data_IF_427480610574
#
_entry.id   IF_427480610574
#
_cell.length_a   1.000
_cell.length_b   1.000
_cell.length_c   1.000
_cell.angle_alpha   90.00
_cell.angle_beta   90.00
_cell.angle_gamma   90.00
#
_symmetry.space_group_name_H-M   'P 1'
#
loop_
_entity.id
_entity.type
_entity.pdbx_description
1 polymer ?
#
# COMPACT_ATOMS: atom_id res chain seq x y z
N UNK A 1 34.54 -47.62 17.25
CA UNK A 1 34.25 -46.28 17.16
C UNK A 1 33.33 -45.45 18.12
N UNK A 2 33.49 -44.19 18.77
CA UNK A 2 32.83 -43.77 19.87
C UNK A 2 31.65 -43.04 19.39
N UNK A 3 30.70 -42.89 19.06
CA UNK A 3 29.33 -42.33 18.60
C UNK A 3 29.75 -41.04 19.40
N UNK A 4 29.35 -39.66 18.83
CA UNK A 4 29.31 -38.63 18.86
C UNK A 4 28.37 -37.33 18.62
N UNK A 5 27.47 -36.46 20.04
CA UNK A 5 26.11 -35.62 19.70
C UNK A 5 27.16 -34.17 19.05
N UNK A 6 26.60 -33.99 18.04
CA UNK A 6 27.03 -32.10 17.87
C UNK A 6 25.67 -31.47 18.17
N UNK A 7 26.26 -30.64 19.19
CA UNK A 7 24.99 -29.68 19.97
C UNK A 7 25.25 -28.44 19.25
N UNK A 8 24.20 -28.22 18.48
CA UNK A 8 24.03 -27.15 17.77
C UNK A 8 22.84 -25.51 18.26
N UNK A 9 23.19 -24.60 18.22
CA UNK A 9 22.50 -23.69 18.49
C UNK A 9 22.52 -22.47 17.20
N UNK A 10 21.51 -21.73 17.44
CA UNK A 10 21.21 -20.22 16.21
C UNK A 10 22.53 -20.07 16.05
N UNK A 11 23.14 -19.47 16.66
CA UNK A 11 23.86 -18.42 17.44
C UNK A 11 25.27 -18.62 17.28
N UNK A 12 25.76 -19.67 17.82
CA UNK A 12 27.59 -20.54 18.59
C UNK A 12 27.77 -21.24 17.53
N UNK A 13 28.68 -21.77 17.73
CA UNK A 13 29.43 -22.92 17.09
C UNK A 13 29.18 -24.15 17.80
N UNK A 14 29.27 -25.37 16.65
CA UNK A 14 28.59 -26.40 17.45
C UNK A 14 29.57 -27.33 18.49
N UNK A 15 29.27 -27.93 19.47
CA UNK A 15 29.74 -28.51 20.26
C UNK A 15 30.15 -29.89 20.19
N UNK A 16 30.90 -30.57 20.40
CA UNK A 16 30.63 -32.31 20.28
C UNK A 16 30.67 -32.81 21.57
N UNK A 17 30.04 -33.92 21.96
CA UNK A 17 29.88 -34.87 22.92
C UNK A 17 30.07 -36.38 23.06
N UNK A 18 30.73 -36.95 23.54
CA UNK A 18 30.60 -38.25 23.09
C UNK A 18 29.60 -39.03 23.78
N UNK A 19 28.94 -40.11 23.19
CA UNK A 19 28.01 -41.20 23.67
C UNK A 19 28.36 -41.79 24.83
N UNK A 20 29.81 -42.76 24.97
CA UNK A 20 30.06 -43.19 26.01
C UNK A 20 31.28 -42.07 26.25
N UNK A 21 30.58 -42.10 28.16
CA UNK A 21 31.79 -41.38 28.83
C UNK A 21 32.78 -42.40 29.24
N UNK A 22 34.44 -42.35 29.52
CA UNK A 22 35.28 -42.16 29.62
C UNK A 22 35.61 -43.88 30.62
N UNK A 23 34.45 -43.78 31.69
CA UNK A 23 33.94 -45.06 32.32
C UNK A 23 32.93 -46.27 32.19
N UNK A 24 32.45 -45.87 30.64
CA UNK A 24 31.67 -46.64 30.13
C UNK A 24 30.07 -46.45 30.31
N UNK A 25 29.87 -45.21 30.88
CA UNK A 25 28.27 -44.67 31.46
C UNK A 25 28.25 -44.59 30.45
N UNK A 26 26.48 -44.37 29.75
CA UNK A 26 25.70 -43.86 29.04
C UNK A 26 25.84 -42.46 29.19
N UNK A 27 25.50 -41.17 28.15
CA UNK A 27 25.64 -40.06 28.72
C UNK A 27 24.21 -39.71 29.30
N UNK A 28 24.29 -38.94 30.45
CA UNK A 28 22.98 -38.48 30.83
C UNK A 28 22.73 -37.42 30.44
N UNK A 29 20.87 -37.08 30.71
CA UNK A 29 20.15 -36.07 30.06
C UNK A 29 21.09 -34.78 30.96
N UNK A 30 21.10 -34.84 32.35
CA UNK A 30 21.71 -34.28 33.28
C UNK A 30 22.83 -33.59 32.58
N UNK A 31 23.54 -34.51 32.03
CA UNK A 31 25.15 -33.63 31.43
C UNK A 31 24.63 -32.97 29.77
N UNK A 32 23.67 -33.72 29.52
CA UNK A 32 23.27 -32.77 27.77
C UNK A 32 22.82 -31.56 27.85
N UNK A 33 22.24 -31.32 28.88
CA UNK A 33 21.61 -30.00 29.32
C UNK A 33 22.19 -28.97 30.54
N UNK A 34 23.03 -29.30 30.89
CA UNK A 34 24.26 -28.93 31.59
C UNK A 34 25.25 -27.76 30.46
N UNK A 35 25.55 -28.97 29.33
CA UNK A 35 25.98 -28.46 28.12
C UNK A 35 25.50 -27.25 27.29
N UNK A 36 24.15 -27.64 27.34
CA UNK A 36 23.16 -27.41 26.43
C UNK A 36 23.04 -25.51 26.92
N UNK A 37 22.92 -25.76 28.56
CA UNK A 37 22.89 -24.75 28.80
C UNK A 37 23.95 -23.39 29.22
N UNK A 38 25.28 -24.16 29.00
CA UNK A 38 26.59 -23.52 29.20
C UNK A 38 26.87 -22.86 27.69
N UNK A 39 25.87 -23.33 26.42
CA UNK A 39 25.73 -22.78 25.17
C UNK A 39 24.23 -21.71 24.96
N UNK A 40 24.03 -21.49 25.51
CA UNK A 40 22.75 -20.49 26.07
C UNK A 40 23.34 -18.93 26.49
N UNK A 41 23.46 -18.02 26.22
CA UNK A 41 24.04 -16.56 26.55
C UNK A 41 22.44 -16.27 27.79
N UNK A 42 21.90 -16.16 27.89
CA UNK A 42 20.43 -15.87 28.88
C UNK A 42 19.41 -16.83 29.70
N UNK A 43 20.02 -18.13 30.14
CA UNK A 43 19.47 -18.53 30.78
C UNK A 43 17.82 -19.17 30.77
N UNK A 44 17.58 -19.01 28.97
CA UNK A 44 16.07 -18.63 28.75
C UNK A 44 15.78 -20.83 29.00
N UNK A 45 14.36 -20.92 29.21
CA UNK A 45 14.64 -22.69 29.05
C UNK A 45 14.34 -22.71 27.56
N UNK A 46 14.72 -23.80 27.37
CA UNK A 46 15.32 -24.80 26.22
C UNK A 46 14.87 -26.16 25.83
N UNK A 47 14.11 -26.99 24.32
CA UNK A 47 14.10 -28.07 24.70
C UNK A 47 15.23 -28.49 23.26
N UNK A 48 15.51 -29.45 23.51
CA UNK A 48 16.57 -30.63 22.72
C UNK A 48 16.11 -31.44 21.58
N UNK A 49 16.10 -31.22 20.39
CA UNK A 49 15.47 -31.75 19.50
C UNK A 49 16.48 -32.10 18.68
N UNK A 50 16.23 -34.01 17.81
CA UNK A 50 17.05 -34.21 17.00
C UNK A 50 16.29 -34.58 15.56
N UNK A 51 16.94 -34.73 14.30
CA UNK A 51 16.04 -35.02 13.22
C UNK A 51 16.72 -36.71 12.96
N UNK A 52 15.54 -37.36 12.69
CA UNK A 52 15.59 -38.51 12.11
C UNK A 52 15.76 -39.38 10.77
N UNK A 53 15.79 -40.01 10.52
CA UNK A 53 15.66 -40.54 9.08
C UNK A 53 14.25 -40.03 7.97
N UNK A 54 13.43 -39.84 8.79
CA UNK A 54 12.46 -39.57 7.91
C UNK A 54 11.86 -38.22 7.95
N UNK A 55 13.07 -37.36 8.48
CA UNK A 55 12.57 -36.23 8.83
C UNK A 55 12.17 -35.64 9.84
N UNK A 56 11.47 -36.09 10.74
CA UNK A 56 10.69 -35.86 12.08
C UNK A 56 11.50 -35.73 13.02
N UNK A 57 11.18 -34.06 13.85
CA UNK A 57 11.71 -33.89 15.13
C UNK A 57 11.59 -34.29 16.54
N UNK A 58 12.17 -34.98 16.87
CA UNK A 58 11.89 -35.88 18.36
C UNK A 58 12.90 -35.34 19.31
N UNK A 59 11.84 -34.71 20.21
CA UNK A 59 12.09 -34.22 21.76
C UNK A 59 12.75 -35.03 22.51
N UNK A 60 14.08 -34.71 23.34
CA UNK A 60 14.63 -35.49 23.77
C UNK A 60 14.81 -34.75 24.98
N UNK A 61 14.12 -35.43 26.19
CA UNK A 61 13.59 -35.12 27.51
C UNK A 61 14.10 -35.38 28.53
N UNK A 62 14.26 -37.06 28.48
CA UNK A 62 14.34 -38.16 29.69
C UNK A 62 15.73 -38.52 29.08
N UNK A 63 16.58 -39.41 30.48
CA UNK A 63 17.56 -40.57 30.21
C UNK A 63 17.48 -41.40 29.40
N UNK A 64 16.25 -41.68 29.42
CA UNK A 64 15.37 -42.83 28.45
C UNK A 64 15.51 -42.64 26.89
N UNK A 65 15.13 -41.21 26.76
CA UNK A 65 15.46 -40.70 25.43
C UNK A 65 16.50 -40.70 24.60
N UNK A 66 17.76 -40.61 25.88
CA UNK A 66 18.98 -40.48 25.44
C UNK A 66 19.24 -42.02 24.73
N UNK A 67 19.10 -42.90 25.72
CA UNK A 67 19.08 -44.44 25.41
C UNK A 67 18.59 -44.80 24.17
N UNK A 68 17.12 -44.34 23.75
CA UNK A 68 16.82 -44.50 22.16
C UNK A 68 17.22 -43.95 21.05
N UNK A 69 17.75 -42.54 21.82
CA UNK A 69 19.05 -41.92 20.89
C UNK A 69 20.28 -42.87 20.22
N UNK A 70 20.54 -43.35 21.10
CA UNK A 70 22.19 -44.30 21.18
C UNK A 70 21.45 -45.43 20.56
N UNK A 71 20.36 -46.31 20.30
CA UNK A 71 20.08 -47.15 19.76
C UNK A 71 19.76 -46.39 18.27
N UNK A 72 18.79 -45.46 18.19
CA UNK A 72 18.74 -45.25 16.90
C UNK A 72 19.82 -44.71 15.60
N UNK A 73 20.98 -44.05 16.64
CA UNK A 73 22.47 -44.02 16.23
C UNK A 73 22.75 -45.34 15.57
N UNK A 74 22.41 -46.39 16.32
CA UNK A 74 23.34 -47.81 16.05
C UNK A 74 22.46 -48.36 15.21
N UNK A 75 21.19 -48.14 15.16
CA UNK A 75 20.06 -48.51 13.73
C UNK A 75 20.68 -48.13 12.47
N UNK A 76 21.01 -47.19 12.91
CA UNK A 76 21.04 -46.06 11.05
C UNK A 76 22.50 -45.63 10.93
N UNK A 77 23.51 -46.66 11.68
CA UNK A 77 25.19 -46.75 11.64
C UNK A 77 25.72 -45.16 11.63
N UNK A 78 24.70 -44.31 12.40
CA UNK A 78 25.18 -43.31 12.68
C UNK A 78 26.18 -42.78 12.95
N UNK A 79 27.61 -42.09 13.06
CA UNK A 79 28.43 -41.53 13.54
C UNK A 79 28.59 -40.34 14.86
N UNK A 80 28.06 -39.84 14.23
CA UNK A 80 27.72 -38.21 14.28
C UNK A 80 26.10 -38.66 14.26
N UNK A 81 25.70 -37.36 15.20
CA UNK A 81 23.77 -36.81 15.47
C UNK A 81 24.05 -35.49 15.48
N UNK A 82 23.43 -34.78 15.14
CA UNK A 82 22.94 -33.23 15.29
C UNK A 82 21.83 -33.33 16.20
N UNK A 83 22.18 -32.42 17.55
CA UNK A 83 20.92 -32.47 17.91
C UNK A 83 20.92 -31.01 18.33
N UNK A 84 19.92 -30.24 18.07
CA UNK A 84 19.29 -28.68 18.06
C UNK A 84 19.19 -28.27 19.75
N UNK A 85 19.96 -27.57 19.85
CA UNK A 85 18.77 -26.05 21.02
C UNK A 85 17.65 -25.66 20.68
N UNK A 86 16.71 -25.84 21.10
CA UNK A 86 15.80 -24.88 21.23
C UNK A 86 15.30 -23.97 21.98
N UNK A 87 15.78 -22.88 21.79
CA UNK A 87 15.26 -21.99 23.15
C UNK A 87 13.17 -21.96 23.04
N UNK A 88 13.04 -22.49 24.60
CA UNK A 88 11.10 -22.62 24.53
C UNK A 88 11.41 -20.93 25.21
N UNK A 89 10.83 -20.19 24.44
CA UNK A 89 10.01 -19.00 24.25
C UNK A 89 8.37 -19.11 25.77
N UNK A 90 8.47 -18.50 26.59
CA UNK A 90 7.51 -18.97 26.98
C UNK A 90 5.68 -19.59 25.95
N UNK A 91 5.40 -20.49 26.61
CA UNK A 91 4.04 -21.30 25.55
C UNK A 91 2.98 -20.11 25.12
N UNK A 92 3.05 -18.93 25.27
CA UNK A 92 1.73 -18.08 25.30
C UNK A 92 2.83 -17.27 23.59
N UNK A 93 3.88 -17.21 23.28
CA UNK A 93 4.50 -16.20 22.41
C UNK A 93 4.06 -17.16 21.54
N UNK A 94 4.21 -18.53 20.97
CA UNK A 94 4.68 -19.32 20.10
C UNK A 94 3.28 -20.12 19.78
N UNK A 95 2.53 -20.18 20.30
CA UNK A 95 1.28 -20.61 20.34
C UNK A 95 0.43 -19.76 20.27
N UNK A 96 0.25 -18.59 20.27
CA UNK A 96 0.06 -17.60 19.89
C UNK A 96 0.22 -16.73 18.69
N UNK A 97 1.59 -16.88 18.83
CA UNK A 97 2.12 -16.54 16.81
C UNK A 97 1.64 -17.35 16.42
N UNK A 98 1.28 -19.12 16.04
CA UNK A 98 1.16 -19.61 14.96
C UNK A 98 -0.83 -19.76 15.37
N UNK A 99 -1.74 -19.57 16.29
CA UNK A 99 -2.69 -19.85 16.39
C UNK A 99 -3.54 -18.06 15.63
N UNK A 100 -2.40 -17.39 16.43
CA UNK A 100 -3.03 -15.43 15.71
C UNK A 100 -2.46 -15.30 14.82
N UNK A 101 -1.92 -16.17 13.68
CA UNK A 101 -1.51 -15.78 12.74
C UNK A 101 -2.66 -16.76 11.78
N UNK A 102 -3.36 -17.91 12.26
CA UNK A 102 -4.18 -18.84 11.52
C UNK A 102 -5.63 -17.87 11.68
N UNK A 103 -6.22 -17.21 12.97
CA UNK A 103 -7.00 -16.55 13.06
C UNK A 103 -7.04 -15.17 12.58
N UNK A 104 -5.92 -14.66 12.80
CA UNK A 104 -6.20 -13.00 11.81
C UNK A 104 -6.14 -13.44 10.77
N UNK A 105 -5.37 -14.45 9.79
CA UNK A 105 -5.18 -15.08 8.42
C UNK A 105 -6.92 -15.07 8.36
N UNK A 106 -7.71 -15.80 8.99
CA UNK A 106 -8.88 -16.43 9.32
C UNK A 106 -9.80 -15.18 9.31
N UNK A 107 -9.63 -14.42 10.27
CA UNK A 107 -10.27 -13.04 10.70
C UNK A 107 -10.05 -12.03 9.27
N UNK A 108 -9.06 -11.72 8.84
CA UNK A 108 -8.98 -10.57 7.86
C UNK A 108 -9.41 -11.33 6.69
N UNK A 109 -9.67 -12.65 5.89
CA UNK A 109 -9.97 -13.32 5.35
C UNK A 109 -11.41 -13.37 4.76
N UNK A 110 -12.39 -13.46 6.34
CA UNK A 110 -13.33 -13.29 6.54
C UNK A 110 -14.23 -12.33 6.66
N UNK A 111 -13.43 -10.98 7.02
CA UNK A 111 -13.50 -9.86 6.78
C UNK A 111 -13.76 -9.47 5.69
N UNK A 112 -12.59 -9.38 4.74
CA UNK A 112 -12.46 -9.69 3.31
C UNK A 112 -13.83 -10.27 2.54
N UNK A 113 -13.89 -10.73 3.00
CA UNK A 113 -15.15 -11.64 1.84
C UNK A 113 -16.11 -11.72 2.74
N UNK A 114 -16.27 -11.42 4.00
CA UNK A 114 -17.95 -10.25 4.60
C UNK A 114 -17.60 -9.48 4.01
N UNK A 115 -16.93 -8.26 3.55
CA UNK A 115 -17.08 -7.21 2.89
C UNK A 115 -17.50 -6.97 1.42
N UNK A 116 -18.71 -7.77 0.96
CA UNK A 116 -19.38 -7.87 0.38
C UNK A 116 -19.13 -6.11 -1.14
N UNK A 117 -17.69 -6.61 -1.47
CA UNK A 117 -17.65 -5.48 -2.30
C UNK A 117 -18.48 -6.25 -3.87
N UNK A 118 -19.58 -5.45 -4.19
CA UNK A 118 -20.21 -5.62 -5.04
C UNK A 118 -19.52 -5.91 -6.63
N UNK A 119 -19.43 -6.99 -6.95
CA UNK A 119 -19.00 -7.84 -8.06
C UNK A 119 -18.65 -6.64 -9.84
N UNK A 120 -19.50 -5.89 -9.23
CA UNK A 120 -19.07 -4.59 -10.10
C UNK A 120 -18.10 -3.23 -10.14
N UNK A 121 -16.94 -3.46 -8.61
CA UNK A 121 -16.39 -2.72 -8.27
C UNK A 121 -14.75 -3.97 -8.47
N UNK A 122 -14.62 -3.53 -9.70
CA UNK A 122 -13.31 -4.59 -10.30
C UNK A 122 -11.81 -4.45 -9.83
N UNK A 123 -11.32 -3.29 -9.28
CA UNK A 123 -10.85 -2.49 -8.79
C UNK A 123 -10.06 -3.23 -7.15
N UNK A 124 -11.57 -2.99 -6.55
CA UNK A 124 -11.60 -3.63 -5.35
C UNK A 124 -11.23 -4.82 -4.97
N UNK A 125 -11.92 -6.06 -6.13
CA UNK A 125 -11.58 -6.99 -5.90
C UNK A 125 -9.89 -7.29 -6.17
N UNK A 126 -9.58 -7.13 -7.73
CA UNK A 126 -7.90 -7.16 -7.40
C UNK A 126 -7.46 -6.65 -6.02
N UNK A 127 -7.68 -5.60 -5.53
CA UNK A 127 -7.18 -4.70 -4.83
C UNK A 127 -6.75 -5.85 -3.82
N UNK A 128 -7.71 -6.42 -3.52
CA UNK A 128 -7.97 -7.50 -2.27
C UNK A 128 -7.68 -9.08 -2.26
N UNK A 129 -7.18 -9.02 -3.66
CA UNK A 129 -6.45 -10.51 -4.28
C UNK A 129 -4.69 -10.13 -4.23
N UNK A 130 -4.37 -9.16 -4.54
CA UNK A 130 -3.10 -8.41 -4.45
C UNK A 130 -2.57 -8.29 -3.00
N UNK A 131 -3.89 -7.59 -2.13
CA UNK A 131 -3.05 -7.96 -0.63
C UNK A 131 -2.68 -9.10 0.21
N UNK A 132 -3.94 -9.98 -0.84
CA UNK A 132 -4.02 -11.49 0.19
C UNK A 132 -2.69 -12.07 -0.59
N UNK A 133 -1.94 -11.55 -1.43
CA UNK A 133 -0.76 -12.07 -2.26
C UNK A 133 0.41 -11.49 -1.14
N UNK A 134 0.70 -10.46 -1.48
CA UNK A 134 1.34 -9.51 -0.42
C UNK A 134 1.48 -9.63 1.04
N UNK A 135 0.30 -10.31 1.92
CA UNK A 135 0.13 -10.64 3.25
C UNK A 135 0.65 -12.43 3.13
N UNK A 136 0.90 -13.24 2.13
CA UNK A 136 1.51 -14.27 2.02
C UNK A 136 3.09 -14.12 2.34
N UNK A 137 3.69 -13.14 1.68
CA UNK A 137 5.11 -13.30 1.45
C UNK A 137 5.70 -13.45 2.70
N UNK A 138 6.81 -14.32 2.37
CA UNK A 138 7.45 -14.70 3.67
C UNK A 138 8.58 -13.84 3.71
N UNK A 139 8.58 -12.77 3.32
CA UNK A 139 10.20 -11.66 3.66
C UNK A 139 8.76 -10.69 4.41
N UNK A 140 7.70 -10.46 4.00
CA UNK A 140 6.86 -9.77 4.87
C UNK A 140 6.98 -10.32 6.42
N UNK A 141 6.86 -11.34 6.34
CA UNK A 141 6.47 -12.31 7.40
C UNK A 141 7.67 -12.07 8.25
N UNK A 142 8.94 -12.49 7.93
CA UNK A 142 9.90 -12.87 8.74
C UNK A 142 10.16 -10.86 9.04
N UNK A 143 10.36 -9.52 8.42
CA UNK A 143 10.45 -8.31 8.60
C UNK A 143 9.23 -7.57 9.45
N UNK A 144 8.01 -8.28 9.63
CA UNK A 144 7.51 -8.05 10.78
C UNK A 144 7.69 -8.77 12.06
N UNK A 145 8.19 -10.05 11.96
CA UNK A 145 8.71 -10.45 13.23
C UNK A 145 9.72 -10.27 13.85
N UNK A 146 10.70 -9.62 13.24
CA UNK A 146 11.88 -8.75 13.59
C UNK A 146 11.51 -7.75 14.36
N UNK A 147 10.54 -6.76 13.55
CA UNK A 147 10.13 -5.72 13.81
C UNK A 147 9.56 -5.22 15.14
N UNK A 148 8.31 -6.41 15.36
CA UNK A 148 7.68 -7.05 16.88
C UNK A 148 8.58 -7.07 17.65
N UNK A 149 9.71 -7.77 17.34
CA UNK A 149 10.93 -8.23 18.75
C UNK A 149 11.51 -7.56 19.03
N UNK A 150 11.67 -5.80 18.42
CA UNK A 150 12.73 -4.77 18.60
C UNK A 150 12.32 -4.16 20.10
N UNK A 151 12.75 -3.43 20.96
CA UNK A 151 12.40 -3.11 22.09
C UNK A 151 12.08 -2.06 21.64
N UNK A 152 11.92 -1.19 20.72
CA UNK A 152 11.15 0.01 20.30
C UNK A 152 9.66 0.24 20.24
N UNK A 153 9.17 -1.54 19.45
CA UNK A 153 7.76 -1.85 19.03
C UNK A 153 7.08 -2.61 19.78
N UNK A 154 7.97 -3.29 20.89
CA UNK A 154 7.44 -4.42 21.86
C UNK A 154 6.45 -4.22 22.23
N UNK A 155 6.10 -3.05 22.52
CA UNK A 155 5.44 -2.31 24.00
C UNK A 155 3.88 -2.15 22.76
N UNK A 156 4.28 -1.65 21.85
CA UNK A 156 2.90 -2.07 20.83
C UNK A 156 2.61 -2.94 20.52
N UNK A 157 3.66 -3.67 19.87
CA UNK A 157 3.02 -5.46 19.37
C UNK A 157 2.20 -5.64 20.29
N UNK A 158 2.67 -5.95 21.30
CA UNK A 158 1.82 -6.10 22.71
C UNK A 158 0.46 -5.71 22.86
N UNK A 159 0.48 -4.35 22.94
CA UNK A 159 -1.39 -3.81 22.99
C UNK A 159 -2.04 -3.83 21.91
N UNK A 160 -1.33 -3.94 20.51
CA UNK A 160 -1.94 -4.35 19.54
C UNK A 160 -2.80 -5.57 19.39
N UNK A 161 -1.66 -6.61 19.78
CA UNK A 161 -1.98 -8.12 19.60
C UNK A 161 -3.04 -8.55 21.01
N UNK A 162 -2.79 -7.91 22.04
CA UNK A 162 -3.76 -8.14 23.31
C UNK A 162 -5.00 -7.60 22.83
N UNK A 163 -4.98 -6.31 21.99
CA UNK A 163 -6.66 -5.67 22.03
C UNK A 163 -7.12 -6.70 20.90
N UNK A 164 -6.19 -7.14 20.05
CA UNK A 164 -6.64 -8.17 18.60
C UNK A 164 -7.28 -9.36 19.25
N UNK A 165 -6.82 -9.85 20.57
CA UNK A 165 -6.71 -11.40 20.94
C UNK A 165 -8.25 -11.23 21.75
N UNK A 166 -8.53 -9.84 22.46
CA UNK A 166 -9.95 -9.79 23.50
C UNK A 166 -10.87 -9.11 22.35
N UNK A 167 -10.78 -9.18 21.19
CA UNK A 167 -11.76 -8.60 20.15
C UNK A 167 -12.40 -7.49 20.41
N UNK A 168 -11.42 -6.82 21.35
CA UNK A 168 -11.87 -5.37 21.79
C UNK A 168 -11.81 -4.23 20.58
N UNK A 169 -12.98 -3.98 19.65
CA UNK A 169 -12.55 -2.99 18.84
C UNK A 169 -12.60 -1.99 19.44
N UNK A 170 -13.11 -1.47 20.38
CA UNK A 170 -12.65 0.27 20.90
C UNK A 170 -11.00 0.00 21.40
N UNK A 171 -10.63 -0.82 22.39
CA UNK A 171 -9.43 -1.10 22.73
C UNK A 171 -8.31 -0.82 21.14
N UNK A 172 -8.68 -1.74 19.64
CA UNK A 172 -8.05 -1.55 19.32
C UNK A 172 -7.91 -0.33 18.49
N UNK A 173 -9.17 0.63 18.17
CA UNK A 173 -8.98 2.37 17.58
C UNK A 173 -7.90 3.01 18.97
N UNK A 174 -8.09 3.00 19.97
CA UNK A 174 -7.71 3.30 21.27
C UNK A 174 -6.03 3.39 21.23
N UNK A 175 -5.64 1.98 20.97
CA UNK A 175 -4.31 1.79 20.53
C UNK A 175 -4.01 2.30 19.98
N UNK A 176 -4.58 2.17 18.12
CA UNK A 176 -3.82 2.42 17.25
C UNK A 176 -4.00 4.53 16.70
N UNK A 177 -4.75 4.68 17.65
CA UNK A 177 -5.11 6.67 18.11
C UNK A 177 -3.78 6.61 19.00
N UNK A 178 -3.82 6.22 20.57
CA UNK A 178 -2.79 6.71 21.32
C UNK A 178 -1.32 6.59 20.61
N UNK A 179 -1.10 5.58 19.82
CA UNK A 179 0.23 5.59 19.89
C UNK A 179 0.37 5.29 18.03
N UNK A 180 -0.30 6.31 17.22
CA UNK A 180 -0.65 6.24 15.68
C UNK A 180 0.89 6.50 15.20
N UNK A 181 1.89 7.34 15.97
CA UNK A 181 3.05 7.55 15.52
C UNK A 181 4.47 6.75 15.12
N UNK A 182 4.00 5.36 16.70
CA UNK A 182 4.94 4.47 16.45
C UNK A 182 4.68 3.54 15.55
N UNK A 183 3.28 3.32 15.35
CA UNK A 183 2.47 2.41 14.68
C UNK A 183 2.88 2.88 12.77
N UNK A 184 2.60 4.44 12.59
CA UNK A 184 2.97 4.92 11.23
C UNK A 184 4.81 4.56 11.21
N UNK A 185 5.46 4.79 11.83
CA UNK A 185 7.19 4.47 12.28
C UNK A 185 7.20 2.59 11.56
N UNK A 186 6.60 2.20 12.83
CA UNK A 186 6.42 0.21 12.35
C UNK A 186 5.79 0.05 11.02
N UNK A 187 4.96 0.69 10.12
CA UNK A 187 4.49 0.53 8.69
C UNK A 187 5.90 1.07 7.92
N UNK A 188 6.30 1.74 7.94
CA UNK A 188 7.25 2.65 7.45
C UNK A 188 8.56 1.80 7.12
N UNK A 189 8.81 1.32 8.33
CA UNK A 189 10.14 -0.10 8.15
C UNK A 189 9.71 -1.01 7.78
N UNK A 190 8.43 -1.76 7.88
CA UNK A 190 7.92 -2.74 7.13
C UNK A 190 7.71 -2.69 5.84
N UNK A 191 7.59 -1.26 5.06
CA UNK A 191 7.61 -0.77 3.76
C UNK A 191 9.03 -0.90 3.20
N UNK A 192 9.52 -0.07 4.23
CA UNK A 192 11.35 -0.44 3.49
C UNK A 192 11.76 -1.60 3.45
N UNK A 193 11.45 -2.38 4.40
CA UNK A 193 12.06 -3.74 3.94
C UNK A 193 11.36 -5.14 3.52
N UNK A 194 10.39 -4.39 2.90
CA UNK A 194 9.11 -5.27 1.67
C UNK A 194 8.91 -4.29 0.53
N UNK A 195 9.64 -4.40 -0.45
CA UNK A 195 9.41 -2.90 -1.40
C UNK A 195 7.70 -3.93 -2.20
N UNK A 196 7.77 -5.14 -2.07
CA UNK A 196 6.30 -5.60 -2.56
C UNK A 196 5.24 -5.13 -2.29
N UNK A 197 4.69 -4.39 -1.06
CA UNK A 197 3.86 -3.49 -0.22
C UNK A 197 4.00 -2.62 -0.86
N UNK A 198 4.71 -1.75 -1.09
CA UNK A 198 4.83 -0.15 -1.97
C UNK A 198 3.53 0.30 -3.10
N UNK A 199 3.17 -1.04 -3.95
CA UNK A 199 2.52 -0.87 -4.89
C UNK A 199 1.19 -0.33 -4.11
N UNK A 200 0.72 -2.08 -3.43
CA UNK A 200 -0.30 -2.57 -2.75
C UNK A 200 -1.01 -1.19 -1.48
N UNK A 201 0.13 -0.59 -1.34
CA UNK A 201 -0.25 0.26 0.42
C UNK A 201 -0.82 1.47 -1.13
N UNK A 202 -0.06 1.62 -1.78
CA UNK A 202 -0.20 2.92 -3.00
C UNK A 202 -1.96 3.21 -3.32
N UNK A 203 -2.08 1.72 -4.01
CA UNK A 203 -3.38 1.01 -4.72
C UNK A 203 -4.78 1.50 -3.52
N UNK A 204 -4.34 0.78 -2.46
CA UNK A 204 -5.54 0.80 -1.43
C UNK A 204 -5.12 2.38 -0.72
N UNK A 205 -4.27 3.28 -1.11
CA UNK A 205 -4.11 4.66 -0.33
C UNK A 205 -4.79 5.51 -1.88
N UNK A 206 -5.08 4.76 -3.03
CA UNK A 206 -5.91 5.65 -4.38
C UNK A 206 -7.27 4.89 -4.23
N UNK A 207 -7.81 3.64 -3.55
CA UNK A 207 -8.90 3.40 -3.15
C UNK A 207 -9.60 3.97 -2.13
N UNK A 208 -8.89 4.27 -1.12
CA UNK A 208 -9.45 5.13 0.14
C UNK A 208 -10.06 6.62 -0.67
N UNK A 209 -8.67 7.17 -1.30
CA UNK A 209 -8.73 8.80 -1.71
C UNK A 209 -9.93 8.90 -2.63
N UNK A 210 -10.07 8.03 -3.56
CA UNK A 210 -11.68 8.09 -4.38
C UNK A 210 -12.98 7.69 -3.67
N UNK A 211 -12.69 6.90 -2.54
CA UNK A 211 -14.14 6.62 -1.46
C UNK A 211 -14.36 7.74 -0.64
N UNK A 212 -13.20 8.57 -0.70
CA UNK A 212 -13.51 9.91 0.70
C UNK A 212 -14.01 10.60 -0.07
N UNK A 213 -13.65 10.81 -1.50
CA UNK A 213 -13.97 11.89 -2.77
C UNK A 213 -15.32 11.84 -2.99
N UNK A 214 -16.05 10.26 -3.41
CA UNK A 214 -17.35 10.20 -3.59
C UNK A 214 -18.37 10.36 -2.11
N UNK A 215 -17.89 10.17 -1.18
CA UNK A 215 -18.76 10.48 0.22
C UNK A 215 -18.95 11.66 0.22
N UNK A 216 -18.00 12.75 0.36
CA UNK A 216 -18.29 14.20 0.04
C UNK A 216 -19.09 14.10 -1.41
N UNK A 217 -19.61 13.80 -2.02
CA UNK A 217 -20.35 14.02 -3.00
C UNK A 217 -21.67 13.44 -2.80
N UNK A 218 -21.59 12.62 -1.71
CA UNK A 218 -23.06 11.95 -1.54
C UNK A 218 -23.76 12.36 -0.04
N UNK A 219 -23.05 13.16 0.46
CA UNK A 219 -23.62 13.94 1.75
C UNK A 219 -24.09 15.34 1.00
N UNK A 220 -24.41 15.64 0.23
CA UNK A 220 -24.99 16.74 -0.36
C UNK A 220 -26.47 16.93 -1.00
N UNK A 221 -26.99 15.84 -1.57
CA UNK A 221 -28.41 15.11 -1.58
C UNK A 221 -29.37 15.04 -0.36
N UNK A 222 -29.64 15.85 0.79
CA UNK A 222 -30.53 15.56 1.80
C UNK A 222 -31.44 16.92 1.87
N UNK A 223 -32.46 16.98 1.43
CA UNK A 223 -33.93 17.91 1.36
C UNK A 223 -33.75 19.34 1.06
N UNK A 224 -34.86 20.01 -0.06
CA UNK A 224 -34.93 20.81 -0.72
C UNK A 224 -35.06 21.74 0.78
N UNK A 225 -35.01 23.12 0.67
CA UNK A 225 -35.67 24.13 1.02
C UNK A 225 -34.71 25.57 0.71
N UNK A 226 -35.55 26.21 0.06
CA UNK A 226 -34.79 27.85 -0.74
C UNK A 226 -34.46 28.43 0.30
N UNK A 227 -33.30 29.44 0.12
CA UNK A 227 -32.67 30.81 -0.06
C UNK A 227 -31.65 31.34 0.07
N UNK A 228 -31.91 31.99 -0.99
CA UNK A 228 -30.71 32.45 -1.31
C UNK A 228 -29.56 33.33 0.13
N UNK A 229 -28.81 33.43 -0.01
CA UNK A 229 -27.65 34.57 0.46
C UNK A 229 -26.28 34.10 0.13
N UNK A 230 -25.72 35.18 -0.46
CA UNK A 230 -24.07 35.70 0.26
C UNK A 230 -23.64 35.47 1.41
N UNK A 231 -22.29 34.78 1.58
CA UNK A 231 -21.53 35.94 2.25
C UNK A 231 -19.90 34.93 2.35
N UNK A 232 -18.89 35.81 2.11
CA UNK A 232 -17.90 35.68 2.09
C UNK A 232 -17.36 34.99 3.77
N UNK A 233 -16.48 34.17 3.93
CA UNK A 233 -15.54 34.38 4.80
C UNK A 233 -14.19 34.25 4.76
N UNK A 234 -13.22 34.75 4.89
CA UNK A 234 -11.93 34.60 5.15
C UNK A 234 -11.33 34.52 6.39
N UNK A 235 -10.52 33.51 6.54
CA UNK A 235 -9.84 33.66 7.89
C UNK A 235 -7.97 32.96 7.39
N UNK A 236 -7.47 33.57 7.54
CA UNK A 236 -6.37 33.99 7.61
C UNK A 236 -5.42 32.95 9.07
N UNK A 237 -4.55 31.92 8.58
CA UNK A 237 -3.90 32.13 10.01
C UNK A 237 -2.08 31.59 9.05
N UNK A 238 -1.31 32.70 9.62
CA UNK A 238 0.02 32.56 9.19
C UNK A 238 0.66 31.58 10.45
N UNK A 239 1.33 30.93 10.25
CA UNK A 239 1.95 29.87 11.43
C UNK A 239 3.69 30.25 10.59
N UNK A 240 4.86 31.01 11.56
CA UNK A 240 5.57 30.90 10.92
C UNK A 240 6.77 29.47 11.78
N UNK A 241 7.14 28.95 11.22
CA UNK A 241 7.50 27.84 11.34
C UNK A 241 9.20 27.67 10.89
N UNK A 242 9.85 28.29 10.91
CA UNK A 242 11.51 27.91 10.22
C UNK A 242 12.00 26.52 10.14
N UNK A 243 11.93 25.94 8.83
CA UNK A 243 11.96 24.30 8.54
C UNK A 243 13.29 24.32 7.93
N UNK A 244 14.34 23.87 8.55
CA UNK A 244 15.52 23.12 8.30
C UNK A 244 15.59 22.51 7.11
N UNK A 245 16.11 23.38 5.96
CA UNK A 245 16.09 22.29 4.92
C UNK A 245 17.06 20.53 5.05
N UNK A 246 16.40 19.68 5.23
CA UNK A 246 17.04 18.22 4.58
C UNK A 246 16.59 18.03 2.96
N UNK A 247 17.09 18.33 2.12
CA UNK A 247 16.89 18.08 0.41
C UNK A 247 16.89 16.45 0.89
N UNK A 248 15.51 15.73 1.00
CA UNK A 248 15.38 15.04 0.30
C UNK A 248 14.95 14.69 -1.15
N UNK A 249 15.40 14.61 -2.19
CA UNK A 249 15.17 14.65 -3.28
C UNK A 249 14.50 13.14 -3.80
N UNK A 250 13.07 13.54 -3.55
CA UNK A 250 12.00 13.12 -3.59
C UNK A 250 11.66 13.58 -4.82
N UNK A 251 11.59 12.87 -5.96
CA UNK A 251 10.79 13.45 -7.09
C UNK A 251 9.72 13.45 -6.93
N UNK A 252 9.18 14.05 -6.44
CA UNK A 252 7.45 14.37 -6.37
C UNK A 252 6.63 13.92 -7.65
N UNK A 253 6.28 13.19 -8.44
CA UNK A 253 5.80 12.99 -9.16
C UNK A 253 4.32 13.83 -9.86
N UNK A 254 4.17 14.76 -10.13
CA UNK A 254 3.15 15.81 -10.12
C UNK A 254 1.80 14.94 -10.17
N UNK A 255 0.90 15.46 -9.24
CA UNK A 255 -0.69 14.02 -8.99
C UNK A 255 -1.84 15.37 -9.44
N UNK A 256 -2.20 15.04 -10.42
CA UNK A 256 -3.54 15.69 -11.26
C UNK A 256 -4.55 15.55 -10.99
N UNK A 257 -5.22 15.65 -9.63
CA UNK A 257 -6.52 14.59 -9.11
C UNK A 257 -7.80 15.54 -10.04
N UNK A 258 -8.99 14.86 -9.92
CA UNK A 258 -9.80 15.37 -10.95
C UNK A 258 -9.66 15.22 -12.41
N UNK A 259 -8.44 15.06 -12.76
CA UNK A 259 -8.30 15.05 -14.58
C UNK A 259 -7.98 13.70 -15.06
N UNK A 260 -8.33 13.26 -15.93
CA UNK A 260 -8.40 12.31 -16.34
C UNK A 260 -7.91 12.78 -17.82
N UNK A 261 -7.21 11.54 -18.56
CA UNK A 261 -6.39 11.61 -19.64
C UNK A 261 -7.29 11.34 -20.66
N UNK A 262 -7.96 11.87 -22.04
CA UNK A 262 -8.70 11.95 -22.90
C UNK A 262 -8.59 10.54 -23.66
N UNK A 263 -7.30 9.82 -23.88
CA UNK A 263 -6.53 8.95 -24.69
C UNK A 263 -6.53 7.47 -23.74
N UNK A 264 -5.77 7.44 -23.42
CA UNK A 264 -5.41 6.33 -22.34
C UNK A 264 -7.13 6.32 -20.82
N UNK A 265 -7.54 6.75 -21.10
CA UNK A 265 -8.77 7.14 -19.50
C UNK A 265 -8.01 6.90 -18.02
N UNK A 266 -6.95 6.72 -18.19
CA UNK A 266 -6.31 6.78 -16.76
C UNK A 266 -6.44 8.15 -16.28
N UNK A 267 -6.93 8.11 -15.00
CA UNK A 267 -7.21 8.73 -13.52
C UNK A 267 -6.82 8.02 -12.15
N UNK A 268 -6.40 9.70 -11.59
CA UNK A 268 -6.07 10.50 -11.85
C UNK A 268 -4.51 10.22 -12.50
N UNK A 269 -4.26 11.52 -13.03
CA UNK A 269 -3.37 11.60 -14.10
C UNK A 269 -2.04 11.92 -13.39
N UNK A 270 -1.23 11.03 -13.38
CA UNK A 270 0.23 11.11 -12.76
C UNK A 270 1.27 11.34 -13.86
N UNK A 271 2.26 12.13 -13.34
CA UNK A 271 3.55 12.98 -13.97
C UNK A 271 2.38 14.02 -14.88
N UNK A 272 3.49 14.61 -15.68
CA UNK A 272 3.17 15.57 -16.92
C UNK A 272 1.64 15.67 -17.30
N UNK A 273 0.65 16.53 -17.13
CA UNK A 273 -0.44 16.87 -17.66
C UNK A 273 -0.75 17.98 -19.12
N UNK A 274 -0.85 17.33 -20.31
CA UNK A 274 -0.61 18.21 -21.60
C UNK A 274 -2.12 18.55 -21.89
N UNK A 275 -2.34 20.19 -21.37
CA UNK A 275 -4.03 20.41 -21.86
C UNK A 275 -4.21 21.02 -22.64
N UNK A 276 -5.31 20.71 -23.86
CA UNK A 276 -5.76 21.06 -25.26
C UNK A 276 -5.95 22.71 -24.52
N UNK A 277 -5.29 24.06 -25.12
CA UNK A 277 -5.98 24.69 -25.18
C UNK A 277 -7.15 25.54 -25.92
N UNK A 278 -7.29 24.58 -26.87
CA UNK A 278 -8.51 24.67 -27.52
C UNK A 278 -9.76 24.04 -27.56
N UNK A 279 -9.24 22.67 -27.06
CA UNK A 279 -10.60 22.07 -26.19
C UNK A 279 -10.89 21.83 -24.88
N UNK A 280 -11.89 22.46 -24.41
CA UNK A 280 -12.10 22.14 -23.17
C UNK A 280 -12.48 20.51 -22.61
N UNK A 281 -12.21 20.22 -21.82
CA UNK A 281 -11.55 19.46 -20.63
C UNK A 281 -11.01 17.87 -21.58
N UNK A 282 -9.88 18.55 -22.44
CA UNK A 282 -8.90 17.80 -22.72
C UNK A 282 -7.95 17.71 -22.38
N UNK A 283 -7.23 16.65 -21.86
CA UNK A 283 -6.00 16.41 -21.03
C UNK A 283 -5.93 15.09 -21.49
N UNK A 284 -4.35 15.23 -21.53
CA UNK A 284 -2.89 13.88 -22.11
C UNK A 284 -2.44 13.57 -21.09
N UNK A 285 -1.81 12.35 -20.64
CA UNK A 285 -0.69 12.19 -20.16
C UNK A 285 0.28 12.22 -21.20
N UNK A 286 1.63 11.70 -20.89
CA UNK A 286 2.67 11.83 -21.56
C UNK A 286 3.32 11.15 -22.31
N UNK A 287 2.78 9.47 -22.09
CA UNK A 287 2.22 8.58 -23.25
C UNK A 287 1.65 8.92 -24.30
N UNK A 288 -0.04 9.53 -23.86
CA UNK A 288 -0.64 9.82 -24.75
C UNK A 288 -0.21 10.97 -25.82
N UNK A 289 0.42 11.98 -25.57
CA UNK A 289 1.08 13.20 -26.35
C UNK A 289 2.06 12.82 -26.98
N UNK A 290 2.98 11.72 -26.35
CA UNK A 290 4.49 11.25 -27.50
C UNK A 290 4.03 10.48 -28.38
N UNK A 291 2.62 9.99 -28.35
CA UNK A 291 1.87 8.90 -29.61
C UNK A 291 1.79 9.87 -30.83
N UNK A 292 1.79 10.86 -30.66
CA UNK A 292 1.62 12.08 -31.77
C UNK A 292 -0.22 11.99 -32.45
N UNK A 293 -0.72 10.95 -31.88
CA UNK A 293 -2.27 10.47 -32.54
C UNK A 293 -3.48 11.72 -31.94
N UNK A 294 -3.47 12.23 -31.13
CA UNK A 294 -3.88 13.78 -31.03
C UNK A 294 -3.54 15.46 -31.50
N UNK A 295 -2.68 15.19 -31.97
CA UNK A 295 -2.38 16.48 -32.84
C UNK A 295 -3.37 17.81 -33.15
N UNK A 296 -4.63 16.60 -33.62
CA UNK A 296 -5.55 17.51 -33.94
C UNK A 296 -6.15 18.31 -33.24
N UNK A 297 -5.88 17.93 -31.50
CA UNK A 297 -6.43 19.06 -30.66
C UNK A 297 -5.03 20.01 -29.89
N UNK A 298 -3.97 20.28 -30.34
CA UNK A 298 -3.06 21.00 -30.08
C UNK A 298 -3.75 21.98 -30.40
N UNK A 299 -3.29 23.65 -30.01
CA UNK A 299 -2.30 23.59 -29.09
C UNK A 299 -2.05 22.48 -27.57
N UNK A 300 -1.46 21.83 -27.14
CA UNK A 300 -1.08 21.51 -25.79
C UNK A 300 -0.49 22.59 -25.43
N UNK A 301 -1.17 22.57 -23.98
CA UNK A 301 0.20 23.41 -22.49
C UNK A 301 0.40 22.40 -21.71
N UNK A 302 1.79 21.91 -21.55
CA UNK A 302 2.44 21.40 -20.66
C UNK A 302 2.58 21.91 -18.91
N UNK A 303 1.49 21.22 -18.06
CA UNK A 303 1.38 21.10 -17.04
C UNK A 303 2.39 20.05 -16.51
N UNK A 304 3.32 21.33 -15.55
CA UNK A 304 4.31 19.75 -14.78
C UNK A 304 4.04 20.26 -12.97
N UNK A 305 3.03 21.29 -12.88
CA UNK A 305 2.88 21.66 -11.55
C UNK A 305 1.47 21.95 -11.50
N UNK A 306 0.77 21.29 -10.96
CA UNK A 306 -0.64 20.91 -10.46
C UNK A 306 -1.60 22.81 -10.38
N UNK A 307 -0.25 23.38 -9.64
CA UNK A 307 -0.85 25.08 -9.06
C UNK A 307 -0.55 25.64 -9.90
N UNK A 308 -0.22 25.57 -11.20
CA UNK A 308 0.07 26.46 -12.63
C UNK A 308 -0.65 26.07 -13.60
N UNK A 309 -1.54 25.21 -13.36
CA UNK A 309 -2.75 24.77 -14.53
C UNK A 309 -3.69 25.86 -14.90
N UNK A 310 -3.84 26.08 -15.75
CA UNK A 310 -4.46 27.92 -16.17
C UNK A 310 -5.30 27.20 -16.36
N UNK A 311 -6.37 28.19 -15.18
CA UNK A 311 -8.07 28.45 -15.20
C UNK A 311 -8.30 28.50 -16.50
N UNK A 312 -8.99 27.48 -17.19
CA UNK A 312 -10.01 27.94 -17.99
C UNK A 312 -10.55 28.55 -18.09
N UNK A 313 -10.98 29.66 -19.17
CA UNK A 313 -11.88 31.01 -19.00
C UNK A 313 -12.93 30.27 -19.25
N UNK A 314 -13.92 29.90 -18.74
CA UNK A 314 -15.29 29.57 -18.63
C UNK A 314 -16.10 30.27 -20.24
N UNK A 315 -16.01 29.65 -21.34
CA UNK A 315 -16.24 29.57 -22.28
C UNK A 315 -17.85 29.07 -21.87
N UNK A 316 -19.06 30.42 -21.59
CA UNK A 316 -20.32 30.24 -20.55
C UNK A 316 -20.59 28.92 -21.42
N UNK A 317 -21.65 28.16 -21.04
CA UNK A 317 -22.16 27.08 -21.60
C UNK A 317 -23.43 27.23 -22.27
N UNK A 318 -23.43 28.38 -22.87
CA UNK A 318 -24.48 28.83 -23.58
C UNK A 318 -24.17 27.69 -25.08
N UNK A 319 -24.93 26.99 -25.19
CA UNK A 319 -25.36 26.38 -26.80
C UNK A 319 -26.52 26.67 -27.41
N UNK A 320 -25.83 26.95 -28.93
CA UNK A 320 -27.36 27.74 -30.02
C UNK A 320 -27.43 26.12 -30.13
N UNK A 321 -28.41 25.46 -30.14
CA UNK A 321 -29.03 24.11 -30.61
C UNK A 321 -28.89 24.12 -32.12
N UNK A 322 -29.47 24.98 -32.68
CA UNK A 322 -29.72 25.63 -34.05
C UNK A 322 -28.81 26.17 -34.89
N UNK A 323 -27.22 26.64 -34.54
CA UNK A 323 -27.20 27.33 -35.11
C UNK A 323 -25.64 26.44 -35.22
N UNK A 324 -25.27 27.09 -36.51
CA UNK A 324 -24.03 26.33 -37.50
C UNK A 324 -22.78 26.68 -37.55
N UNK A 325 -21.94 27.43 -37.33
CA UNK A 325 -20.85 27.90 -37.75
C UNK A 325 -20.53 27.68 -39.22
N UNK A 326 -20.50 28.91 -40.15
CA UNK A 326 -20.13 28.95 -41.56
C UNK A 326 -18.76 28.82 -41.61
N UNK A 327 -17.96 29.26 -41.10
CA UNK A 327 -16.46 29.01 -40.86
C UNK A 327 -16.27 27.69 -40.86
N UNK A 328 -16.50 26.96 -40.02
CA UNK A 328 -15.55 25.39 -39.78
C UNK A 328 -16.95 24.41 -39.59
N UNK A 329 -17.92 24.76 -39.94
CA UNK A 329 -19.47 23.50 -39.81
C UNK A 329 -19.66 23.13 -38.52
N UNK A 330 -19.39 23.30 -37.87
CA UNK A 330 -19.29 23.30 -36.17
C UNK A 330 -21.05 23.60 -36.24
N UNK A 331 -21.56 22.40 -35.75
CA UNK A 331 -23.19 22.59 -34.92
C UNK A 331 -23.63 21.18 -33.95
N UNK A 332 -23.86 21.71 -32.87
CA UNK A 332 -24.33 23.59 -32.62
C UNK A 332 -23.39 23.79 -32.05
N UNK A 333 -23.15 25.58 -32.21
CA UNK A 333 -22.60 26.20 -31.88
C UNK A 333 -22.55 26.26 -30.18
N UNK A 334 -21.47 25.81 -29.50
CA UNK A 334 -21.25 25.89 -28.40
C UNK A 334 -20.17 27.27 -27.82
N UNK A 335 -20.92 28.04 -26.96
CA UNK A 335 -20.09 29.03 -26.50
C UNK A 335 -20.55 30.52 -27.24
N UNK A 336 -20.06 31.49 -26.97
CA UNK A 336 -20.23 32.84 -28.00
C UNK A 336 -20.19 32.58 -29.32
N UNK A 337 -21.82 32.54 -29.78
CA UNK A 337 -22.09 33.15 -31.05
C UNK A 337 -22.21 34.32 -31.89
N UNK A 338 -21.34 34.82 -32.96
CA UNK A 338 -21.27 35.82 -33.84
C UNK A 338 -21.54 35.89 -34.95
N UNK A 339 -22.26 36.84 -35.16
CA UNK A 339 -23.68 36.95 -35.96
C UNK A 339 -23.11 38.12 -36.60
N UNK A 340 -23.05 38.05 -37.93
CA UNK A 340 -22.64 39.17 -39.18
C UNK A 340 -24.14 40.05 -38.95
N UNK A 341 -23.53 41.69 -39.04
CA UNK A 341 -24.75 42.46 -39.48
C UNK A 341 -24.50 42.99 -40.76
N UNK A 342 -23.84 42.21 -41.97
CA UNK A 342 -23.91 42.38 -43.09
C UNK A 342 -24.58 41.23 -43.95
N UNK A 343 -24.30 39.81 -43.44
CA UNK A 343 -25.16 38.72 -44.52
C UNK A 343 -26.02 38.44 -43.20
N UNK A 344 -27.06 37.61 -44.03
CA UNK A 344 -27.77 37.00 -43.56
C UNK A 344 -27.55 35.68 -43.33
N UNK A 345 -28.08 34.97 -42.20
CA UNK A 345 -27.90 33.35 -41.97
C UNK A 345 -25.93 33.37 -41.63
N UNK A 346 -25.34 33.98 -41.61
CA UNK A 346 -23.54 33.90 -41.51
C UNK A 346 -23.52 33.94 -39.90
N UNK A 347 -23.59 33.10 -38.98
CA UNK A 347 -22.75 32.69 -38.00
C UNK A 347 -21.61 32.06 -38.00
N UNK A 348 -20.70 31.98 -36.97
CA UNK A 348 -19.15 32.16 -36.31
C UNK A 348 -19.24 31.66 -34.68
N UNK A 349 -18.58 30.68 -34.88
CA UNK A 349 -18.23 30.35 -33.33
C UNK A 349 -16.45 31.02 -32.99
N UNK A 350 -16.52 31.32 -31.56
CA UNK A 350 -15.40 31.97 -30.94
C UNK A 350 -13.97 31.98 -31.50
N UNK A 351 -14.09 30.92 -31.97
CA UNK A 351 -12.71 29.93 -32.59
C UNK A 351 -12.79 30.74 -34.01
N UNK A 352 -13.97 30.57 -35.07
CA UNK A 352 -13.66 31.49 -35.97
C UNK A 352 -13.22 32.97 -35.95
N UNK A 353 -13.81 33.37 -35.05
CA UNK A 353 -14.22 35.10 -35.03
C UNK A 353 -12.54 35.67 -34.84
N UNK A 354 -11.90 34.73 -34.05
CA UNK A 354 -10.72 35.16 -33.04
C UNK A 354 -9.93 34.32 -34.35
N UNK A 355 -9.99 33.58 -35.24
CA UNK A 355 -8.80 33.59 -36.45
C UNK A 355 -9.30 35.13 -37.51
N UNK A 356 -10.12 35.74 -37.56
CA UNK A 356 -10.24 37.05 -37.82
C UNK A 356 -10.54 37.05 -39.52
N UNK A 357 -10.34 35.79 -39.97
CA UNK A 357 -10.27 35.25 -41.54
C UNK A 357 -11.38 36.08 -41.88
N UNK A 358 -12.56 36.29 -41.37
CA UNK A 358 -13.81 36.28 -42.07
C UNK A 358 -14.34 38.08 -41.41
N UNK A 359 -13.47 38.43 -41.08
CA UNK A 359 -13.97 39.96 -40.23
C UNK A 359 -13.79 40.94 -41.33
N UNK A 360 -12.79 40.27 -42.48
CA UNK A 360 -13.11 41.54 -43.75
C UNK A 360 -14.11 41.73 -44.82
N UNK A 361 -14.58 40.24 -44.67
CA UNK A 361 -15.18 40.15 -45.62
C UNK A 361 -17.20 39.83 -45.29
N UNK A 362 -17.51 39.46 -44.44
CA UNK A 362 -18.83 38.98 -43.29
C UNK A 362 -18.61 40.22 -42.12
N UNK A 363 -17.60 40.56 -41.82
CA UNK A 363 -17.82 42.00 -40.40
C UNK A 363 -18.87 42.62 -40.84
N UNK A 364 -19.12 43.17 -40.12
CA UNK A 364 -18.94 43.17 -38.62
C UNK A 364 -19.66 42.41 -38.02
N UNK A 365 -19.68 41.72 -36.65
CA UNK A 365 -19.81 40.58 -36.24
C UNK A 365 -20.74 41.17 -34.83
N UNK A 366 -22.07 40.73 -34.48
CA UNK A 366 -22.11 40.85 -33.33
C UNK A 366 -22.69 39.72 -32.35
N UNK A 367 -22.28 39.35 -30.85
CA UNK A 367 -22.19 39.18 -30.34
C UNK A 367 -23.41 38.27 -29.99
N UNK A 368 -23.68 37.45 -29.91
CA UNK A 368 -24.90 37.12 -29.27
C UNK A 368 -24.70 35.89 -27.80
#
# INVERSE_FOLDING_TARGET
>A
MTRTLEIKTTHAEPQTLPMTIEDGETLTMTKLQTLAASLLPDKTEFSLQYTDSDGDQVTVTTDADVDELDKYMHGEQLQTLGVLVVPRQPPTAQRAAIAVQTQLRGLVTAILQALDVSEDAGELATIKTELLLALQDDELRKAVEELSAAEEFKELAHAMVTAIYDQDAQAIEDAATARFAELLAFAQRVVARCPALKPVVVSVAKALMAGLVRYNDDDMDGEASDSSSSSSASSCCSDDHETLDVEVFTEQVPLHLGVVCNGCKAAPLVGVRYKSLEVSHFDLCEGCEASGNYMRFEPFVKITDPSRAPKQKRTSEIVHPFATCDGCEMSPIVGVRFKSDTKEDFDLCDGCEASGKWTESHGPFSKI
#
